data_IF_628157332997
#
_entry.id   IF_628157332997
#
_cell.length_a   1.000
_cell.length_b   1.000
_cell.length_c   1.000
_cell.angle_alpha   90.00
_cell.angle_beta   90.00
_cell.angle_gamma   90.00
#
_symmetry.space_group_name_H-M   'P 1'
#
loop_
_entity.id
_entity.type
_entity.pdbx_description
1 polymer ?
#
# COMPACT_ATOMS: atom_id res chain seq x y z
N UNK A 1 -46.96 -20.38 -30.88
CA UNK A 1 -46.53 -20.24 -29.63
C UNK A 1 -46.48 -21.02 -28.62
N UNK A 2 -46.79 -22.36 -28.71
CA UNK A 2 -46.16 -22.89 -27.43
C UNK A 2 -44.93 -22.93 -27.90
N UNK A 3 -44.00 -23.41 -28.73
CA UNK A 3 -42.67 -23.68 -28.80
C UNK A 3 -41.82 -22.25 -28.84
N UNK A 4 -42.50 -21.49 -28.87
CA UNK A 4 -41.73 -19.75 -28.42
C UNK A 4 -41.55 -19.75 -26.67
N UNK A 5 -42.99 -19.97 -26.21
CA UNK A 5 -42.70 -20.08 -24.48
C UNK A 5 -41.79 -21.64 -23.96
N UNK A 6 -41.64 -22.22 -24.66
CA UNK A 6 -40.82 -23.89 -24.07
C UNK A 6 -39.35 -23.23 -24.81
N UNK A 7 -39.25 -22.44 -25.36
CA UNK A 7 -37.61 -21.46 -25.87
C UNK A 7 -36.99 -20.69 -24.86
N UNK A 8 -38.51 -20.05 -24.22
CA UNK A 8 -38.51 -18.90 -23.38
C UNK A 8 -37.70 -19.24 -22.17
N UNK A 9 -38.96 -20.62 -21.59
CA UNK A 9 -38.07 -20.99 -20.47
C UNK A 9 -37.07 -22.09 -19.93
N UNK A 10 -36.59 -22.06 -21.42
CA UNK A 10 -34.99 -23.37 -21.81
C UNK A 10 -34.02 -22.63 -21.45
N UNK A 11 -34.08 -20.76 -22.26
CA UNK A 11 -33.12 -19.78 -21.85
C UNK A 11 -33.25 -19.24 -21.05
N UNK A 12 -34.61 -18.68 -19.88
CA UNK A 12 -34.29 -18.89 -18.67
C UNK A 12 -33.56 -19.77 -17.67
N UNK A 13 -34.09 -20.70 -18.20
CA UNK A 13 -33.38 -21.54 -17.31
C UNK A 13 -31.79 -21.76 -17.19
N UNK A 14 -31.11 -21.61 -18.91
CA UNK A 14 -29.39 -21.60 -19.01
C UNK A 14 -29.00 -20.18 -18.36
N UNK A 15 -29.81 -19.28 -18.79
CA UNK A 15 -29.19 -18.10 -17.96
C UNK A 15 -28.76 -18.06 -16.67
N UNK A 16 -30.09 -18.35 -15.78
CA UNK A 16 -30.03 -18.51 -14.11
C UNK A 16 -28.98 -19.85 -13.64
N UNK A 17 -28.67 -21.01 -14.19
CA UNK A 17 -27.83 -21.36 -14.30
C UNK A 17 -26.08 -21.48 -14.68
N UNK A 18 -26.46 -20.31 -15.32
CA UNK A 18 -24.81 -19.84 -15.81
C UNK A 18 -24.36 -18.48 -15.05
N UNK A 19 -25.36 -17.94 -14.45
CA UNK A 19 -25.31 -16.97 -13.56
C UNK A 19 -24.69 -17.66 -12.19
N UNK A 20 -25.86 -18.99 -11.58
CA UNK A 20 -25.44 -19.44 -10.57
C UNK A 20 -23.71 -20.48 -10.74
N UNK A 21 -23.31 -20.48 -11.75
CA UNK A 21 -22.02 -20.49 -11.86
C UNK A 21 -20.68 -20.04 -11.89
N UNK A 22 -21.24 -18.80 -11.71
CA UNK A 22 -20.42 -17.81 -11.55
C UNK A 22 -19.61 -17.64 -9.88
N UNK A 23 -18.85 -17.83 -9.80
CA UNK A 23 -18.37 -18.30 -8.48
C UNK A 23 -17.87 -16.61 -7.62
N UNK A 24 -17.54 -16.03 -8.94
CA UNK A 24 -17.41 -14.35 -8.37
C UNK A 24 -18.80 -13.92 -7.88
N UNK A 25 -18.50 -13.52 -6.60
CA UNK A 25 -19.36 -12.70 -6.05
C UNK A 25 -19.22 -10.85 -6.85
N UNK A 26 -20.01 -9.66 -7.19
CA UNK A 26 -20.00 -8.42 -7.17
C UNK A 26 -19.07 -7.93 -6.19
N UNK A 27 -18.15 -7.52 -6.60
CA UNK A 27 -17.16 -6.77 -5.32
C UNK A 27 -17.14 -5.40 -5.13
N UNK A 28 -18.18 -5.15 -4.20
CA UNK A 28 -18.38 -3.71 -3.37
C UNK A 28 -17.10 -2.80 -3.33
N UNK A 29 -16.47 -2.16 -4.28
CA UNK A 29 -15.66 -1.43 -3.94
C UNK A 29 -15.30 0.06 -3.25
N UNK A 30 -16.47 0.34 -2.86
CA UNK A 30 -16.41 1.20 -1.96
C UNK A 30 -16.24 0.61 -0.14
N UNK A 31 -17.02 -0.78 -0.16
CA UNK A 31 -16.82 -1.01 1.15
C UNK A 31 -15.38 -1.47 1.42
N UNK A 32 -14.79 -2.08 0.11
CA UNK A 32 -13.69 -2.83 0.10
C UNK A 32 -12.51 -1.14 0.53
N UNK A 33 -12.95 -0.48 -0.58
CA UNK A 33 -12.01 0.75 0.16
C UNK A 33 -12.34 1.27 1.64
N UNK A 34 -13.10 1.42 2.08
CA UNK A 34 -13.11 2.11 3.54
C UNK A 34 -12.38 1.01 4.22
N UNK A 35 -12.94 -0.93 4.28
CA UNK A 35 -11.94 -1.34 5.01
C UNK A 35 -10.52 -1.16 4.87
N UNK A 36 -10.04 -0.95 3.79
CA UNK A 36 -8.58 -0.72 3.39
C UNK A 36 -7.84 0.53 3.93
N UNK A 37 -9.06 1.30 4.21
CA UNK A 37 -8.42 3.28 4.71
C UNK A 37 -8.54 2.90 6.58
N UNK A 38 -9.36 2.06 7.02
CA UNK A 38 -9.01 1.98 8.33
C UNK A 38 -7.94 1.05 8.74
N UNK A 39 -7.30 -0.23 7.83
CA UNK A 39 -6.00 -0.61 8.04
C UNK A 39 -5.29 0.12 7.95
N UNK A 40 -5.09 0.81 6.90
CA UNK A 40 -4.02 1.39 6.82
C UNK A 40 -3.55 2.40 7.85
N UNK A 41 -4.92 3.07 8.18
CA UNK A 41 -4.81 4.14 9.19
C UNK A 41 -4.53 3.37 10.55
N UNK A 42 -4.61 2.86 11.04
CA UNK A 42 -3.91 1.40 12.50
C UNK A 42 -2.65 1.31 12.28
N UNK A 43 -2.58 1.02 10.51
CA UNK A 43 -1.12 0.15 9.97
C UNK A 43 -0.03 1.45 10.45
N UNK A 44 -0.49 2.72 9.67
CA UNK A 44 0.44 4.12 10.25
C UNK A 44 0.87 4.31 11.28
N UNK A 45 -0.14 4.23 12.53
CA UNK A 45 -0.05 4.77 13.15
C UNK A 45 0.63 3.11 14.44
N UNK A 46 0.08 2.17 14.31
CA UNK A 46 0.90 1.15 14.86
C UNK A 46 2.26 1.24 14.12
N UNK A 47 3.18 1.80 13.31
CA UNK A 47 4.42 1.82 13.15
C UNK A 47 4.80 2.81 13.22
N UNK A 48 4.12 3.94 13.76
CA UNK A 48 4.80 5.42 13.97
C UNK A 48 4.79 4.88 15.63
N UNK A 49 4.63 3.90 16.41
CA UNK A 49 3.79 4.03 17.84
C UNK A 49 3.11 4.61 18.87
N UNK A 50 2.22 4.96 17.85
CA UNK A 50 1.00 6.25 18.41
C UNK A 50 -0.28 5.59 18.76
N UNK A 51 -1.06 6.12 19.27
CA UNK A 51 -2.32 5.25 19.68
C UNK A 51 -3.44 6.32 19.12
N UNK A 52 -3.13 7.58 18.44
CA UNK A 52 -4.15 8.50 18.26
C UNK A 52 -3.04 9.50 16.97
N UNK A 53 -3.54 10.17 16.13
CA UNK A 53 -2.88 11.04 15.27
C UNK A 53 -2.34 12.00 16.23
N UNK A 54 -1.54 12.92 15.93
CA UNK A 54 -0.96 14.00 17.09
C UNK A 54 -1.78 15.00 16.81
N UNK A 55 -1.93 16.10 18.40
CA UNK A 55 -3.35 16.93 18.74
C UNK A 55 -2.92 18.10 17.31
N UNK A 56 -1.31 18.75 17.33
CA UNK A 56 -0.96 19.98 16.81
C UNK A 56 -0.25 19.22 15.30
N UNK A 57 -0.63 20.01 14.22
CA UNK A 57 -0.16 19.72 12.88
C UNK A 57 -0.12 21.11 12.41
N UNK A 58 1.53 21.89 13.04
CA UNK A 58 1.30 23.49 12.68
C UNK A 58 2.06 23.16 10.70
N UNK A 59 1.28 23.60 9.86
CA UNK A 59 1.60 23.68 8.73
C UNK A 59 2.85 24.52 8.48
N UNK A 60 3.81 24.11 8.18
CA UNK A 60 4.95 24.81 7.44
C UNK A 60 5.07 25.65 6.51
N UNK A 61 4.79 26.82 6.07
CA UNK A 61 4.89 27.46 4.97
C UNK A 61 5.91 27.00 3.93
N UNK A 62 7.19 26.63 4.54
CA UNK A 62 7.93 25.78 3.81
C UNK A 62 9.11 24.78 4.32
N UNK A 63 9.46 23.73 4.15
CA UNK A 63 10.02 22.90 4.18
C UNK A 63 11.57 23.03 4.38
N UNK A 64 12.29 22.86 5.48
CA UNK A 64 13.48 22.87 5.36
C UNK A 64 14.15 22.15 3.92
N UNK A 65 15.65 22.81 3.27
CA UNK A 65 15.96 22.04 1.98
C UNK A 65 16.64 20.63 2.38
N UNK A 66 17.51 20.55 3.57
CA UNK A 66 17.60 19.64 4.06
C UNK A 66 17.04 18.21 4.83
N UNK A 67 15.64 18.83 4.99
CA UNK A 67 14.68 17.57 5.28
C UNK A 67 14.46 17.36 3.85
N UNK A 68 13.92 18.26 2.71
CA UNK A 68 14.16 17.72 1.80
C UNK A 68 15.20 16.60 0.84
N UNK A 69 16.22 16.53 1.47
CA UNK A 69 17.49 16.09 0.70
C UNK A 69 17.30 14.88 1.17
N UNK A 70 17.03 14.73 2.98
CA UNK A 70 17.13 13.42 3.58
C UNK A 70 16.09 13.02 2.86
N UNK A 71 14.63 13.32 2.36
CA UNK A 71 13.29 12.11 2.18
C UNK A 71 13.50 12.24 1.03
N UNK A 72 14.06 12.50 -0.11
CA UNK A 72 14.58 12.38 -1.62
C UNK A 72 15.24 11.36 -1.84
N UNK A 73 16.35 11.36 -1.22
CA UNK A 73 17.57 10.38 -0.78
C UNK A 73 17.12 8.72 -0.07
N UNK A 74 16.37 9.26 0.99
CA UNK A 74 15.12 8.13 1.43
C UNK A 74 14.57 7.53 0.69
N UNK A 75 13.71 7.97 -0.50
CA UNK A 75 12.65 7.78 -1.35
C UNK A 75 13.29 6.66 -1.88
N UNK A 76 15.01 7.41 -3.03
CA UNK A 76 15.35 6.99 -3.98
C UNK A 76 16.42 5.25 -3.30
N UNK A 77 16.61 5.61 -2.07
CA UNK A 77 16.98 4.25 -1.44
C UNK A 77 15.80 3.28 -1.36
N UNK A 78 14.42 3.23 -0.85
CA UNK A 78 14.01 2.65 -0.77
C UNK A 78 13.86 2.05 -1.85
N UNK A 79 13.02 2.58 -3.14
CA UNK A 79 12.93 1.87 -4.18
C UNK A 79 13.66 0.91 -4.40
N UNK A 80 15.19 1.24 -4.76
CA UNK A 80 15.94 0.32 -4.76
C UNK A 80 16.29 -0.78 -4.04
N UNK A 81 15.75 -0.85 -2.91
CA UNK A 81 16.07 -2.26 -2.08
C UNK A 81 14.66 -2.78 -2.46
N UNK A 82 13.56 -1.97 -2.56
CA UNK A 82 12.01 -2.96 -3.17
C UNK A 82 12.88 -3.69 -4.01
N UNK A 83 13.51 -2.76 -5.41
CA UNK A 83 13.58 -3.65 -6.62
C UNK A 83 14.59 -4.61 -6.46
N UNK A 84 15.39 -4.43 -5.59
CA UNK A 84 16.37 -5.75 -5.01
C UNK A 84 15.55 -6.96 -4.63
N UNK A 85 14.68 -6.43 -3.68
CA UNK A 85 14.12 -7.48 -3.05
C UNK A 85 13.03 -8.21 -3.91
N UNK A 86 12.38 -7.66 -5.02
CA UNK A 86 11.85 -8.81 -5.56
C UNK A 86 12.04 -9.16 -6.25
N UNK A 87 13.45 -9.28 -7.19
CA UNK A 87 14.68 -9.70 -7.77
C UNK A 87 14.92 -10.68 -6.99
N UNK A 88 15.34 -10.83 -5.91
CA UNK A 88 15.57 -11.85 -4.75
C UNK A 88 14.48 -12.89 -4.22
N UNK A 89 13.27 -12.86 -5.18
CA UNK A 89 11.79 -13.25 -4.56
C UNK A 89 11.57 -13.01 -2.80
N UNK A 90 12.21 -12.22 -2.28
CA UNK A 90 12.55 -12.13 -0.92
C UNK A 90 10.89 -11.65 -0.38
N UNK A 91 10.15 -12.63 0.03
CA UNK A 91 8.79 -12.07 0.80
C UNK A 91 8.91 -11.47 2.23
N UNK A 92 9.99 -12.49 3.03
CA UNK A 92 10.27 -12.31 4.54
C UNK A 92 10.66 -10.53 4.92
N UNK A 93 9.77 -10.33 6.08
CA UNK A 93 9.88 -9.31 6.75
C UNK A 93 10.64 -9.22 7.93
N UNK A 94 11.80 -8.99 8.51
CA UNK A 94 11.93 -9.70 10.01
C UNK A 94 11.35 -8.30 10.73
N UNK A 95 10.64 -8.94 12.14
CA UNK A 95 10.18 -8.42 13.02
C UNK A 95 11.05 -6.23 13.17
N UNK A 96 11.96 -7.03 13.36
CA UNK A 96 13.03 -5.15 13.42
C UNK A 96 12.39 -4.09 12.35
N UNK A 97 12.21 -4.79 11.35
CA UNK A 97 11.75 -3.79 10.19
C UNK A 97 10.24 -3.80 10.10
N UNK A 98 9.40 -4.19 10.90
CA UNK A 98 7.73 -3.56 11.38
C UNK A 98 7.78 -1.82 11.58
N UNK A 99 8.43 -1.25 12.34
CA UNK A 99 8.36 -0.13 12.89
C UNK A 99 8.80 1.03 12.35
N UNK A 100 8.31 1.95 12.49
CA UNK A 100 9.71 3.46 11.66
C UNK A 100 10.74 3.33 11.96
N UNK A 101 11.51 4.01 11.74
CA UNK A 101 12.97 4.24 12.01
C UNK A 101 13.45 5.68 11.93
N UNK A 102 13.81 6.36 12.81
CA UNK A 102 14.19 7.77 12.32
C UNK A 102 15.55 7.67 11.42
N UNK A 103 15.45 8.81 10.25
CA UNK A 103 16.35 8.61 9.49
C UNK A 103 17.38 10.07 9.61
N UNK A 104 18.81 10.11 9.58
CA UNK A 104 19.93 11.02 9.67
C UNK A 104 20.67 10.92 8.66
N UNK A 105 21.13 11.79 7.96
CA UNK A 105 22.04 12.20 7.32
C UNK A 105 23.13 13.00 7.82
N UNK A 106 24.40 12.22 7.52
CA UNK A 106 25.84 12.46 8.02
C UNK A 106 26.64 12.76 6.90
N UNK A 107 26.92 13.97 6.79
CA UNK A 107 28.25 13.88 5.65
C UNK A 107 29.31 13.51 5.95
N UNK A 108 30.68 13.27 5.51
CA UNK A 108 31.83 12.57 5.51
C UNK A 108 32.63 13.61 5.12
N UNK A 109 33.78 14.16 6.36
CA UNK A 109 35.17 14.83 5.69
C UNK A 109 35.42 14.48 4.81
N UNK A 110 36.35 15.83 3.53
CA UNK A 110 37.31 15.58 2.56
C UNK A 110 38.15 15.03 3.59
N UNK A 111 38.40 13.67 2.64
CA UNK A 111 39.39 12.58 2.99
C UNK A 111 40.87 12.99 2.60
N UNK A 112 41.62 13.83 3.46
CA UNK A 112 43.19 14.24 3.29
C UNK A 112 43.80 12.88 3.21
N UNK A 113 44.31 12.64 1.94
CA UNK A 113 45.56 11.40 2.11
C UNK A 113 46.82 11.91 2.82
N UNK A 114 47.10 11.11 3.65
CA UNK A 114 48.41 11.71 4.82
C UNK A 114 49.56 11.31 3.82
N UNK A 115 50.93 12.20 2.82
CA UNK A 115 51.42 11.90 2.51
C UNK A 115 52.60 10.56 2.93
#
# INVERSE_FOLDING_TARGET
>A
MHYCVLSAFLLLHLVTAALSLSTCSTLDMDQFMRKRIEAIRGQILSKLKLTSPPEDYPEPEEVPPEVISIYNSTRDLLQEKASRRAAACERERSDEEYYAKEVYKIDMPPFFPSE
#
